data_IF_832135275071
#
_entry.id   IF_832135275071
#
_cell.length_a   1.000
_cell.length_b   1.000
_cell.length_c   1.000
_cell.angle_alpha   90.00
_cell.angle_beta   90.00
_cell.angle_gamma   90.00
#
_symmetry.space_group_name_H-M   'P 1'
#
loop_
_entity.id
_entity.type
_entity.pdbx_description
1 polymer ?
#
# COMPACT_ATOMS: atom_id res chain seq x y z
N UNK A 1 -2.63 -19.92 -29.74
CA UNK A 1 -1.90 -19.26 -29.40
C UNK A 1 -2.28 -18.03 -28.73
N UNK A 2 -3.68 -17.97 -28.39
CA UNK A 2 -4.34 -16.54 -27.86
C UNK A 2 -4.36 -16.61 -26.20
N UNK A 3 -4.46 -18.28 -25.41
CA UNK A 3 -4.42 -17.75 -23.89
C UNK A 3 -3.67 -17.06 -23.52
N UNK A 4 -2.24 -17.34 -24.02
CA UNK A 4 -1.05 -17.15 -22.84
C UNK A 4 -0.59 -15.41 -22.97
N UNK A 5 -1.40 -15.19 -23.92
CA UNK A 5 -1.02 -13.32 -24.14
C UNK A 5 -1.94 -12.83 -23.36
N UNK A 6 -3.13 -13.14 -23.45
CA UNK A 6 -4.27 -12.71 -22.88
C UNK A 6 -3.57 -12.75 -20.85
N UNK A 7 -3.87 -13.91 -20.50
CA UNK A 7 -3.22 -14.24 -19.37
C UNK A 7 -1.98 -12.80 -18.73
N UNK A 8 -0.79 -12.84 -19.44
CA UNK A 8 0.22 -11.96 -19.60
C UNK A 8 -0.35 -10.44 -19.15
N UNK A 9 -1.34 -9.86 -19.98
CA UNK A 9 -2.05 -8.65 -19.97
C UNK A 9 -2.89 -8.23 -19.02
N UNK A 10 -3.40 -9.48 -18.28
CA UNK A 10 -4.22 -9.18 -17.15
C UNK A 10 -3.62 -9.05 -15.84
N UNK A 11 -1.81 -10.64 -15.71
CA UNK A 11 -1.10 -10.28 -14.73
C UNK A 11 -0.38 -8.42 -14.94
N UNK A 12 -0.15 -8.53 -16.18
CA UNK A 12 0.25 -6.82 -15.92
C UNK A 12 -0.67 -5.58 -15.54
N UNK A 13 -1.79 -5.77 -15.67
CA UNK A 13 -3.05 -5.29 -15.46
C UNK A 13 -3.05 -4.59 -14.03
N UNK A 14 -3.04 -6.23 -13.49
CA UNK A 14 -3.11 -5.97 -11.87
C UNK A 14 -1.58 -5.42 -10.86
N UNK A 15 -0.46 -5.78 -11.93
CA UNK A 15 0.67 -5.81 -10.99
C UNK A 15 0.60 -4.44 -11.19
N UNK A 16 0.11 -3.31 -12.61
CA UNK A 16 -0.03 -2.23 -12.45
C UNK A 16 -1.10 -1.45 -11.20
N UNK A 17 -1.92 -2.17 -11.00
CA UNK A 17 -2.83 -1.24 -10.32
C UNK A 17 -2.69 -1.84 -8.72
N UNK A 18 -1.86 -2.58 -8.67
CA UNK A 18 -1.45 -2.56 -7.11
C UNK A 18 0.02 -1.93 -7.09
N UNK A 19 1.17 -1.30 -8.01
CA UNK A 19 2.19 -0.28 -8.28
C UNK A 19 0.77 1.18 -7.75
N UNK A 20 0.16 1.23 -8.47
CA UNK A 20 -0.65 2.79 -8.60
C UNK A 20 -1.01 2.75 -7.02
N UNK A 21 -1.65 1.58 -6.27
CA UNK A 21 -2.25 1.68 -4.76
C UNK A 21 -1.39 1.98 -4.03
N UNK A 22 -0.31 1.12 -3.78
CA UNK A 22 1.29 2.00 -3.13
C UNK A 22 1.38 2.89 -3.27
N UNK A 23 1.17 3.66 -4.94
CA UNK A 23 2.13 5.13 -4.97
C UNK A 23 0.71 5.92 -4.40
N UNK A 24 -0.43 5.59 -4.38
CA UNK A 24 -1.09 6.37 -3.57
C UNK A 24 -1.38 6.32 -1.80
N UNK A 25 -0.82 4.92 -1.77
CA UNK A 25 -1.11 4.41 -0.58
C UNK A 25 0.22 5.78 0.37
N UNK A 26 1.41 5.86 -0.40
CA UNK A 26 2.79 6.83 0.63
C UNK A 26 2.33 7.51 -0.32
N UNK A 27 1.63 8.74 -1.55
CA UNK A 27 1.99 9.73 -2.40
C UNK A 27 1.36 10.90 -1.31
N UNK A 28 -0.44 10.32 -0.64
CA UNK A 28 -1.18 10.90 -0.69
C UNK A 28 -0.76 11.51 1.24
N UNK A 29 -0.26 10.85 1.99
CA UNK A 29 0.43 11.11 3.28
C UNK A 29 1.12 12.12 3.28
N UNK A 30 2.16 11.92 2.63
CA UNK A 30 3.97 13.05 2.55
C UNK A 30 3.06 14.16 1.81
N UNK A 31 1.94 14.19 0.55
CA UNK A 31 1.41 15.15 0.42
C UNK A 31 0.61 16.28 1.33
N UNK A 32 -0.32 15.74 2.25
CA UNK A 32 -0.89 16.01 3.43
C UNK A 32 0.06 16.24 4.49
N UNK A 33 1.40 15.88 4.63
CA UNK A 33 2.24 15.91 6.00
C UNK A 33 3.30 16.90 5.53
N UNK A 34 3.21 17.06 4.42
CA UNK A 34 3.64 18.54 3.77
C UNK A 34 3.14 19.55 3.90
N UNK A 35 2.06 19.40 3.70
CA UNK A 35 1.15 21.08 3.84
C UNK A 35 0.24 21.34 5.12
N UNK A 36 0.47 20.25 6.05
CA UNK A 36 0.11 20.39 7.29
C UNK A 36 1.68 21.06 8.47
N UNK A 37 2.57 20.28 7.80
CA UNK A 37 4.01 20.74 8.45
C UNK A 37 4.23 21.97 7.98
N UNK A 38 4.24 22.41 6.92
CA UNK A 38 4.61 23.78 6.40
C UNK A 38 3.62 24.65 7.08
N UNK A 39 2.25 24.36 7.21
CA UNK A 39 1.48 25.41 8.57
C UNK A 39 1.94 25.21 9.90
N UNK A 40 2.24 24.21 10.39
CA UNK A 40 2.79 23.64 11.93
C UNK A 40 3.97 25.09 11.82
N UNK A 41 5.17 24.72 10.64
CA UNK A 41 6.25 25.65 10.69
C UNK A 41 6.36 27.10 10.81
N UNK A 42 5.27 27.70 9.89
CA UNK A 42 4.54 28.99 10.05
C UNK A 42 4.36 29.60 11.33
N UNK A 43 3.54 28.77 12.25
CA UNK A 43 2.31 29.05 13.19
C UNK A 43 3.76 29.25 14.27
N UNK A 44 4.54 28.19 14.26
CA UNK A 44 5.42 28.83 15.62
C UNK A 44 6.97 28.87 14.79
N UNK A 45 7.35 29.21 13.90
CA UNK A 45 8.84 29.86 13.66
C UNK A 45 9.50 28.63 13.65
N UNK A 46 9.10 27.56 13.53
CA UNK A 46 10.41 26.51 13.98
C UNK A 46 10.58 25.45 12.49
N UNK A 47 11.07 26.35 11.51
CA UNK A 47 11.14 25.84 10.14
C UNK A 47 12.69 25.12 10.40
N UNK A 48 12.44 24.00 10.06
CA UNK A 48 11.76 22.86 9.18
C UNK A 48 11.32 21.87 9.96
N UNK A 49 11.57 21.74 11.05
CA UNK A 49 11.44 21.18 12.23
C UNK A 49 9.67 20.30 12.01
N UNK A 50 9.05 21.23 11.97
CA UNK A 50 7.53 20.82 12.44
C UNK A 50 6.91 20.25 10.51
N UNK A 51 7.64 20.36 9.48
CA UNK A 51 7.13 19.90 8.55
C UNK A 51 7.99 18.42 8.26
N UNK A 52 9.26 18.30 8.84
CA UNK A 52 9.93 16.95 9.12
C UNK A 52 9.09 16.17 9.93
N UNK A 53 8.64 16.68 11.20
CA UNK A 53 7.40 15.71 12.53
C UNK A 53 6.69 15.18 11.65
N UNK A 54 5.75 16.01 10.77
CA UNK A 54 4.87 15.60 9.97
C UNK A 54 5.15 14.36 9.02
N UNK A 55 6.23 15.11 8.26
CA UNK A 55 7.15 14.01 7.39
C UNK A 55 7.00 12.51 8.07
N UNK A 56 7.82 12.39 8.82
CA UNK A 56 7.91 11.34 9.68
C UNK A 56 6.71 10.61 10.07
N UNK A 57 5.70 11.10 10.67
CA UNK A 57 4.58 10.73 11.28
C UNK A 57 3.99 10.03 10.21
N UNK A 58 3.99 10.38 9.41
CA UNK A 58 3.62 10.09 8.17
C UNK A 58 4.01 8.65 7.16
N UNK A 59 5.26 8.84 7.43
CA UNK A 59 6.14 7.84 6.99
C UNK A 59 5.79 6.53 7.87
N UNK A 60 5.98 6.76 9.02
CA UNK A 60 5.13 5.68 9.82
C UNK A 60 3.39 5.23 10.05
N UNK A 61 3.04 5.93 9.46
CA UNK A 61 1.72 5.29 9.36
C UNK A 61 1.54 5.16 7.79
N UNK A 62 2.29 5.20 7.29
CA UNK A 62 1.80 4.69 5.56
C UNK A 62 2.96 3.10 5.75
N UNK A 63 4.11 2.86 6.76
CA UNK A 63 4.51 1.27 6.79
C UNK A 63 3.10 1.00 7.76
N UNK A 64 2.62 1.27 8.89
CA UNK A 64 1.50 0.36 9.30
C UNK A 64 0.27 -0.11 8.30
N UNK A 65 0.02 0.88 7.45
CA UNK A 65 -0.74 0.46 6.47
C UNK A 65 -0.81 -0.73 5.63
N UNK A 66 0.23 -0.48 5.04
CA UNK A 66 1.38 -1.54 4.35
C UNK A 66 1.26 -2.80 4.98
N UNK A 67 1.62 -3.19 6.12
CA UNK A 67 1.54 -4.01 6.74
C UNK A 67 0.26 -4.75 7.13
N UNK A 68 -0.18 -3.91 7.62
CA UNK A 68 -1.40 -4.63 7.22
C UNK A 68 -2.68 -5.12 6.26
N UNK A 69 -2.36 -4.21 5.65
CA UNK A 69 -2.79 -4.90 3.79
C UNK A 69 -1.81 -6.03 3.49
N UNK A 70 -0.41 -6.28 3.65
CA UNK A 70 0.01 -7.28 3.63
C UNK A 70 -0.10 -8.66 4.53
N UNK A 71 -0.38 -8.78 5.84
CA UNK A 71 -1.35 -9.84 6.14
C UNK A 71 -2.60 -10.00 6.08
N UNK A 72 -3.13 -9.08 5.53
CA UNK A 72 -4.63 -9.40 4.99
C UNK A 72 -4.90 -9.85 3.97
N UNK A 73 -3.50 -9.74 2.98
CA UNK A 73 -3.66 -10.48 1.96
C UNK A 73 -2.92 -11.86 2.33
N UNK A 74 -1.88 -12.23 3.11
CA UNK A 74 -1.67 -13.33 3.29
C UNK A 74 -2.38 -14.21 4.22
N UNK A 75 -3.51 -13.67 5.12
CA UNK A 75 -4.48 -14.28 5.86
C UNK A 75 -5.05 -15.07 4.31
N UNK A 76 -5.71 -14.16 3.66
CA UNK A 76 -6.67 -14.48 2.57
C UNK A 76 -5.94 -15.84 1.30
N UNK A 77 -4.58 -15.57 0.97
CA UNK A 77 -3.87 -16.77 0.69
C UNK A 77 -3.48 -17.96 1.17
N UNK A 78 -3.62 -17.91 2.45
CA UNK A 78 -3.35 -19.04 3.46
C UNK A 78 -4.58 -19.78 3.71
N UNK A 79 -6.18 -18.87 3.43
CA UNK A 79 -7.72 -19.47 3.10
C UNK A 79 -7.56 -20.30 2.10
N UNK A 80 -6.83 -19.73 0.88
CA UNK A 80 -7.36 -19.74 -0.21
C UNK A 80 -6.57 -21.62 -0.46
N UNK A 81 -5.42 -21.56 -0.09
CA UNK A 81 -4.95 -22.67 0.04
C UNK A 81 -5.02 -24.03 0.48
N UNK A 82 -5.54 -23.54 1.92
CA UNK A 82 -6.70 -24.60 2.44
C UNK A 82 -7.69 -25.17 1.91
N UNK A 83 -8.79 -24.16 1.24
CA UNK A 83 -9.62 -24.71 0.20
C UNK A 83 -9.75 -25.85 -0.95
N UNK A 84 -8.26 -25.38 -1.34
CA UNK A 84 -7.60 -26.02 -2.73
C UNK A 84 -7.40 -27.60 -1.65
N UNK A 85 -6.68 -27.56 -0.77
CA UNK A 85 -6.19 -28.97 -0.44
C UNK A 85 -7.22 -29.80 0.37
N UNK A 86 -8.46 -29.10 0.70
CA UNK A 86 -9.41 -29.82 1.15
C UNK A 86 -10.59 -30.02 0.17
N UNK A 87 -10.50 -29.42 -0.94
CA UNK A 87 -11.38 -29.87 -2.44
C UNK A 87 -10.28 -30.80 -2.82
N UNK A 88 -9.05 -31.23 -3.00
CA UNK A 88 -8.11 -32.03 -3.65
C UNK A 88 -8.40 -33.50 -2.55
N UNK A 89 -8.48 -33.76 -1.45
CA UNK A 89 -8.59 -34.75 -0.43
C UNK A 89 -10.40 -35.60 -1.01
N UNK A 90 -11.29 -34.51 -1.44
CA UNK A 90 -12.60 -35.29 -1.35
C UNK A 90 -12.94 -35.35 -3.01
N UNK A 91 -11.87 -36.02 -3.75
CA UNK A 91 -11.86 -36.19 -4.71
C UNK A 91 -11.23 -37.66 -5.64
#
# INVERSE_FOLDING_TARGET
MSDISSKKEILLQKTFMLMFRILLIFGIPVVVAYFSGKAIDLRYNIRPYGTLACLFVSFVFSWVWVIRLYTKLNKEFAALEREESEKGENK
#
